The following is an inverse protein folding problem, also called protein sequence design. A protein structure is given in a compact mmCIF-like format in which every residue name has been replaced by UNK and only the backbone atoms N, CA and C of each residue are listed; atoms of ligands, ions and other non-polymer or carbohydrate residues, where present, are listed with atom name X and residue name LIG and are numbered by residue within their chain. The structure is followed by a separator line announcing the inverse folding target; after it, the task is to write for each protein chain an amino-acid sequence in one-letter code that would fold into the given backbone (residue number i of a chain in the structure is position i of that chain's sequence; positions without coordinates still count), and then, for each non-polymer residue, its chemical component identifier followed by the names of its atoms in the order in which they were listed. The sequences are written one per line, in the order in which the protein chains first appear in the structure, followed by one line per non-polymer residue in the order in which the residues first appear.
data_IF_395538571932
#
_entry.id   IF_395538571932
#
_cell.length_a   1.000
_cell.length_b   1.000
_cell.length_c   1.000
_cell.angle_alpha   90.00
_cell.angle_beta   90.00
_cell.angle_gamma   90.00
#
_symmetry.space_group_name_H-M   'P 1'
#
loop_
_entity.id
_entity.type
_entity.pdbx_description
1 polymer ?
#
# COMPACT_ATOMS: atom_id res chain seq x y z
N UNK A 1 10.10 -6.30 -11.19
CA UNK A 1 10.83 -5.69 -9.83
C UNK A 1 11.58 -6.65 -9.08
N UNK A 2 12.86 -5.98 -10.12
CA UNK A 2 14.24 -7.17 -9.41
C UNK A 2 15.17 -7.03 -8.00
N UNK A 3 15.11 -5.28 -7.40
CA UNK A 3 15.72 -5.09 -6.85
C UNK A 3 15.13 -4.22 -6.16
N UNK A 4 14.02 -4.47 -5.16
CA UNK A 4 13.30 -3.59 -4.28
C UNK A 4 14.56 -3.34 -3.09
N UNK A 5 14.30 -1.88 -2.98
CA UNK A 5 15.67 -1.05 -2.38
C UNK A 5 15.17 -0.97 -0.79
N UNK A 6 13.93 -1.60 -0.99
CA UNK A 6 13.23 -0.88 0.70
C UNK A 6 13.36 0.70 1.28
N UNK A 7 13.46 1.51 0.12
CA UNK A 7 13.68 2.69 0.40
C UNK A 7 12.16 3.92 0.04
N UNK A 8 11.46 3.53 -0.82
CA UNK A 8 10.29 4.49 -0.89
C UNK A 8 9.15 3.46 -0.56
N UNK A 9 8.57 3.98 0.15
CA UNK A 9 7.02 3.84 0.52
C UNK A 9 5.95 4.26 -0.15
N UNK A 10 4.90 3.42 -0.70
CA UNK A 10 3.71 4.04 -1.22
C UNK A 10 2.63 4.32 0.16
N UNK A 11 1.64 5.00 0.13
CA UNK A 11 0.62 4.55 1.21
C UNK A 11 -0.99 5.30 0.85
N UNK A 12 -1.62 4.40 0.85
CA UNK A 12 -3.01 4.78 -0.14
C UNK A 12 -4.31 3.89 0.05
N UNK A 13 -4.79 4.79 1.39
CA UNK A 13 -6.70 4.26 2.04
C UNK A 13 -7.30 4.17 1.53
N UNK A 14 -7.31 4.73 -0.28
CA UNK A 14 -8.70 5.09 -0.95
C UNK A 14 -8.90 7.26 -1.21
N UNK A 15 -9.68 7.04 -1.80
CA UNK A 15 -9.78 8.26 -2.10
C UNK A 15 -10.52 8.88 -1.28
N UNK A 16 -11.03 8.60 -0.29
CA UNK A 16 -11.84 9.51 0.82
C UNK A 16 -10.85 9.15 2.54
N UNK A 17 -10.57 8.27 2.28
CA UNK A 17 -10.09 7.51 3.96
C UNK A 17 -10.88 7.45 4.97
N UNK A 18 -11.91 7.26 4.64
CA UNK A 18 -13.16 8.30 5.96
C UNK A 18 -13.02 8.28 7.61
N UNK A 19 -11.93 7.15 7.77
CA UNK A 19 -11.73 6.86 9.11
C UNK A 19 -10.16 7.32 9.41
N UNK A 20 -9.68 8.06 8.74
CA UNK A 20 -8.63 8.78 8.50
C UNK A 20 -6.98 7.00 9.11
N UNK A 21 -7.51 6.26 8.41
CA UNK A 21 -6.51 5.23 8.26
C UNK A 21 -4.93 5.69 7.94
N UNK A 22 -4.81 6.57 7.51
CA UNK A 22 -3.53 7.20 7.08
C UNK A 22 -2.69 7.89 8.18
N UNK A 23 -3.45 8.40 9.36
CA UNK A 23 -2.96 9.10 10.12
C UNK A 23 -2.39 7.81 11.12
N UNK A 24 -3.36 7.08 11.38
CA UNK A 24 -3.01 6.12 12.07
C UNK A 24 -1.66 5.34 11.67
N UNK A 25 -1.42 5.30 10.00
CA UNK A 25 -0.30 4.50 9.55
C UNK A 25 0.81 5.15 9.94
N UNK A 26 0.47 6.27 9.49
CA UNK A 26 2.08 7.31 10.39
C UNK A 26 2.31 7.11 11.56
N UNK A 27 1.71 6.96 12.08
CA UNK A 27 1.78 7.11 13.92
C UNK A 27 2.62 5.93 14.17
N UNK A 28 1.95 4.90 13.52
CA UNK A 28 2.78 3.10 13.71
C UNK A 28 4.12 3.31 12.95
N UNK A 29 4.26 3.84 11.87
CA UNK A 29 5.27 3.53 11.03
C UNK A 29 6.07 5.17 11.95
N UNK A 30 6.02 6.53 12.66
CA UNK A 30 7.18 6.70 13.76
C UNK A 30 7.91 5.88 14.41
N UNK A 31 7.16 4.69 15.26
CA UNK A 31 7.46 3.60 15.90
C UNK A 31 8.64 2.69 14.92
N UNK A 32 8.46 2.90 13.99
CA UNK A 32 9.54 1.50 13.39
C UNK A 32 10.45 2.52 13.38
N UNK A 33 11.56 1.22 13.30
CA UNK A 33 12.73 2.10 13.23
C UNK A 33 13.23 2.09 11.74
N UNK A 34 12.67 2.94 11.22
CA UNK A 34 12.86 3.12 9.28
C UNK A 34 14.33 3.84 9.06
N UNK A 35 15.28 2.94 8.47
CA UNK A 35 16.39 3.77 7.56
C UNK A 35 16.03 5.28 7.36
N UNK A 36 17.10 6.08 7.91
CA UNK A 36 16.58 7.57 7.89
C UNK A 36 16.48 8.31 5.95
N UNK A 37 17.02 7.29 5.19
CA UNK A 37 16.60 7.18 3.93
C UNK A 37 15.43 6.96 2.78
N UNK A 38 14.08 6.93 3.85
CA UNK A 38 13.12 6.10 3.55
C UNK A 38 12.60 7.32 3.55
N UNK A 39 11.61 7.41 2.12
CA UNK A 39 10.84 8.76 1.80
C UNK A 39 9.80 7.57 1.50
N UNK A 40 8.43 8.70 1.91
CA UNK A 40 7.14 7.88 2.50
C UNK A 40 6.21 9.13 1.21
N UNK A 41 5.94 8.27 0.47
CA UNK A 41 4.42 9.03 -0.83
C UNK A 41 3.41 8.84 -0.14
N UNK A 42 2.30 9.79 0.24
CA UNK A 42 1.04 9.49 0.71
C UNK A 42 0.22 9.65 -0.46
N UNK A 43 -0.84 8.72 -1.38
CA UNK A 43 -2.07 9.10 -1.96
C UNK A 43 -3.28 9.72 -1.17
N UNK A 44 -3.58 10.59 -1.28
CA UNK A 44 -4.84 10.53 -0.86
C UNK A 44 -5.68 11.52 -1.56
N UNK A 45 -7.08 11.59 -1.97
CA UNK A 45 -8.19 12.20 -2.91
C UNK A 45 -8.30 13.80 -1.92
N UNK A 46 -8.68 14.46 -3.14
CA UNK A 46 -8.73 15.99 -2.79
C UNK A 46 -9.71 16.37 -2.06
N UNK A 47 -11.04 15.52 -1.82
CA UNK A 47 -12.07 15.17 -0.96
C UNK A 47 -11.65 14.38 0.30
N UNK A 48 -10.72 14.01 0.81
CA UNK A 48 -10.22 13.48 2.09
C UNK A 48 -10.92 14.83 3.05
N UNK A 49 -11.27 14.17 4.02
CA UNK A 49 -11.07 16.03 5.20
C UNK A 49 -10.26 15.83 5.94
N UNK A 50 -9.10 14.82 5.94
CA UNK A 50 -8.08 14.93 6.46
C UNK A 50 -6.52 15.14 6.30
N UNK A 51 -6.58 15.95 5.07
CA UNK A 51 -5.74 16.17 4.17
C UNK A 51 -4.94 17.04 5.03
N UNK A 52 -5.27 18.26 5.77
CA UNK A 52 -4.63 19.05 6.38
C UNK A 52 -4.04 18.10 8.02
N UNK A 53 -4.87 17.55 8.21
CA UNK A 53 -4.08 16.58 9.84
C UNK A 53 -2.76 16.08 9.28
N UNK A 54 -3.62 15.30 8.20
CA UNK A 54 -1.78 14.25 7.68
C UNK A 54 -0.96 15.12 7.26
N UNK A 55 -1.09 16.47 6.94
CA UNK A 55 0.01 17.47 6.58
C UNK A 55 0.56 18.23 7.37
N UNK A 56 -0.16 18.20 8.74
CA UNK A 56 0.83 18.61 9.96
C UNK A 56 1.31 17.66 10.86
N UNK A 57 0.64 16.65 10.75
CA UNK A 57 1.35 14.85 11.25
C UNK A 57 2.70 14.85 10.64
N UNK A 58 3.10 14.46 9.16
CA UNK A 58 4.27 14.66 8.45
C UNK A 58 5.30 14.98 8.41
N UNK A 59 4.87 16.76 9.51
CA UNK A 59 5.99 17.28 9.69
C UNK A 59 7.10 16.89 11.02
N UNK A 60 6.24 16.23 11.57
CA UNK A 60 6.72 15.71 13.09
C UNK A 60 7.59 14.49 12.75
N UNK A 61 7.30 13.68 11.55
CA UNK A 61 8.10 12.52 11.76
C UNK A 61 9.52 12.35 11.54
N UNK A 62 9.79 11.16 11.41
CA UNK A 62 11.44 10.76 11.45
C UNK A 62 11.72 10.87 10.35
N UNK A 63 11.22 10.78 9.06
CA UNK A 63 11.58 10.31 7.94
C UNK A 63 10.79 11.63 6.68
N UNK A 64 11.25 11.36 5.69
CA UNK A 64 10.79 12.30 4.54
C UNK A 64 9.80 11.68 4.16
N UNK A 65 8.56 12.56 3.96
CA UNK A 65 6.79 12.21 3.74
C UNK A 65 6.29 13.39 2.85
N UNK A 66 5.67 12.66 2.10
CA UNK A 66 5.29 14.04 0.82
C UNK A 66 3.64 13.53 1.10
N UNK A 67 2.54 14.41 0.34
CA UNK A 67 1.19 13.91 0.22
C UNK A 67 1.05 14.64 -1.19
N UNK A 68 0.56 13.38 -2.01
CA UNK A 68 0.05 13.86 -3.31
C UNK A 68 -1.51 13.70 -3.49
N UNK A 69 -2.06 14.83 -3.86
CA UNK A 69 -3.56 14.66 -4.41
C UNK A 69 -3.74 14.74 -5.97
N UNK A 70 -4.71 14.41 -6.50
CA UNK A 70 -5.08 14.27 -7.77
C UNK A 70 -4.42 13.38 -8.48
N UNK A 71 -3.58 12.47 -8.30
CA UNK A 71 -2.68 11.72 -9.43
C UNK A 71 -3.56 10.82 -10.17
N UNK A 72 -2.84 11.08 -11.09
CA UNK A 72 -3.22 10.86 -12.67
C UNK A 72 -2.44 9.32 -12.96
N UNK A 73 -1.12 9.68 -12.50
CA UNK A 73 -0.19 7.91 -12.80
C UNK A 73 0.20 7.49 -11.72
N UNK A 74 -1.01 7.37 -11.28
CA UNK A 74 -0.82 5.58 -10.15
C UNK A 74 -0.01 4.64 -9.99
N UNK A 75 0.55 4.36 -11.33
CA UNK A 75 1.00 3.01 -11.83
C UNK A 75 2.45 3.64 -11.97
N UNK A 76 2.63 5.10 -12.29
CA UNK A 76 4.27 5.34 -12.17
C UNK A 76 4.56 4.85 -10.68
N UNK A 77 4.03 6.29 -9.74
CA UNK A 77 3.74 6.00 -8.56
C UNK A 77 4.22 4.47 -7.91
N UNK A 78 3.39 3.35 -7.86
CA UNK A 78 3.52 2.51 -7.75
C UNK A 78 5.12 1.45 -8.41
N UNK A 79 5.31 1.64 -9.44
CA UNK A 79 6.54 1.63 -10.09
C UNK A 79 7.22 1.78 -9.50
N UNK A 80 7.72 3.02 -9.14
CA UNK A 80 8.90 3.78 -8.52
C UNK A 80 8.74 3.07 -6.88
N UNK A 81 7.86 2.69 -6.83
CA UNK A 81 7.24 2.37 -5.21
C UNK A 81 8.52 1.27 -4.56
N UNK A 82 9.23 1.06 -2.92
CA UNK A 82 9.58 -0.67 -3.35
C UNK A 82 8.60 -1.58 -2.66
N UNK A 83 7.77 -0.47 -1.60
CA UNK A 83 6.79 -1.05 -1.29
C UNK A 83 5.12 -0.44 -0.93
N UNK A 84 4.36 -1.07 -0.41
CA UNK A 84 3.17 -0.04 -0.46
C UNK A 84 2.41 -0.38 0.61
N UNK A 85 1.63 0.30 1.46
CA UNK A 85 0.67 0.22 2.72
C UNK A 85 -0.48 0.84 2.15
N UNK A 86 -1.32 -0.39 2.43
CA UNK A 86 -2.76 0.42 1.34
C UNK A 86 -3.64 -0.45 1.97
N UNK A 87 -5.45 -0.31 1.62
CA UNK A 87 -6.77 -0.55 2.24
C UNK A 87 -6.75 -2.01 1.27
N UNK A 88 -7.13 -3.10 1.03
CA UNK A 88 -7.30 -4.37 1.17
C UNK A 88 -8.51 -4.14 -0.43
N UNK A 89 -8.05 -2.86 -0.97
CA UNK A 89 -9.75 -2.66 -2.04
C UNK A 89 -9.38 -2.97 -3.57
N UNK A 90 -9.94 -2.58 -4.76
CA UNK A 90 -8.89 -2.94 -5.74
C UNK A 90 -8.16 -2.29 -6.60
N UNK A 91 -7.15 -1.67 -5.98
CA UNK A 91 -5.68 -1.02 -5.95
C UNK A 91 -4.77 -2.34 -5.82
N UNK A 92 -5.12 -3.23 -4.43
CA UNK A 92 -4.73 -4.31 -4.91
C UNK A 92 -4.19 -5.22 -5.98
N UNK A 93 -5.48 -5.27 -6.82
CA UNK A 93 -4.79 -5.68 -7.87
C UNK A 93 -3.88 -5.33 -8.70
N UNK A 94 -3.84 -3.79 -8.57
CA UNK A 94 -3.50 -3.08 -9.39
C UNK A 94 -1.65 -3.17 -9.26
N UNK A 95 -1.29 -3.07 -7.71
CA UNK A 95 -0.06 -3.43 -6.98
C UNK A 95 0.34 -5.19 -7.39
N UNK A 96 -0.47 -5.92 -7.18
CA UNK A 96 -0.20 -7.01 -8.03
C UNK A 96 0.67 -7.27 -8.71
N UNK A 97 0.22 -6.46 -9.99
CA UNK A 97 -0.10 -6.04 -11.38
C UNK A 97 1.75 -6.57 -11.66
N UNK A 98 2.00 -4.84 -10.67
CA UNK A 98 2.96 -3.96 -11.12
C UNK A 98 4.58 -4.84 -9.92
N UNK A 99 4.02 -5.90 -9.30
CA UNK A 99 4.62 -6.48 -8.59
C UNK A 99 5.50 -5.92 -6.91
N UNK A 100 4.38 -5.07 -6.64
CA UNK A 100 4.73 -4.23 -5.67
C UNK A 100 4.50 -5.06 -4.48
N UNK A 101 5.51 -5.53 -3.56
CA UNK A 101 5.25 -5.98 -2.25
C UNK A 101 4.31 -4.93 -1.49
N UNK A 102 3.31 -5.48 -0.31
CA UNK A 102 2.68 -4.83 0.40
C UNK A 102 1.90 -5.40 1.34
N UNK A 103 1.91 -4.76 2.41
CA UNK A 103 1.21 -4.56 3.83
C UNK A 103 -1.17 -4.11 3.21
N UNK A 104 -1.45 -4.97 3.43
CA UNK A 104 -2.82 -4.40 3.27
C UNK A 104 -3.65 -4.54 4.31
N UNK A 105 -4.45 -3.24 4.55
CA UNK A 105 -5.19 -3.22 5.73
C UNK A 105 -6.60 -3.03 5.58
N UNK A 106 -7.19 -4.39 6.07
CA UNK A 106 -8.76 -4.72 5.72
C UNK A 106 -9.50 -2.99 6.77
N UNK A 107 -9.65 -2.65 5.61
CA UNK A 107 -10.94 -1.41 6.42
C UNK A 107 -12.12 -1.33 5.80
N UNK A 108 -12.36 -2.18 5.48
CA UNK A 108 -14.06 -2.76 5.53
C UNK A 108 -14.58 -4.44 4.97
N UNK A 109 -15.24 -4.77 5.68
CA UNK A 109 -15.77 -6.30 5.88
C UNK A 109 -16.06 -6.49 4.18
N UNK A 110 -16.07 -5.93 2.90
CA UNK A 110 -16.13 -6.56 1.83
C UNK A 110 -14.58 -6.32 1.12
N UNK A 111 -13.61 -6.19 2.27
CA UNK A 111 -12.14 -6.16 1.86
C UNK A 111 -11.40 -7.50 2.18
N UNK A 112 -12.35 -8.18 2.81
CA UNK A 112 -11.36 -9.77 3.90
C UNK A 112 -11.12 -11.04 2.85
N UNK A 113 -12.02 -11.02 1.53
CA UNK A 113 -11.97 -12.14 1.07
C UNK A 113 -10.44 -11.49 -0.41
N UNK A 114 -11.00 -10.73 -0.75
CA UNK A 114 -9.37 -10.05 -1.45
C UNK A 114 -8.25 -10.37 -0.50
N UNK A 115 -7.79 -9.87 0.74
CA UNK A 115 -7.22 -9.64 1.71
C UNK A 115 -6.18 -11.03 1.95
N UNK A 116 -7.88 -12.08 2.18
CA UNK A 116 -7.13 -13.46 2.46
C UNK A 116 -6.86 -14.07 1.39
N UNK A 117 -7.30 -13.92 -0.19
CA UNK A 117 -6.57 -14.66 -1.47
C UNK A 117 -5.20 -14.38 -1.37
N UNK A 118 -5.31 -13.25 -1.78
CA UNK A 118 -3.34 -12.21 -1.25
C UNK A 118 -2.42 -13.07 -0.47
N UNK A 119 -3.00 -12.56 0.54
CA UNK A 119 -2.24 -12.56 1.79
C UNK A 119 -1.44 -14.57 1.42
N UNK A 120 -2.48 -15.52 1.11
CA UNK A 120 -2.20 -16.99 1.10
C UNK A 120 -1.72 -16.96 -0.22
N UNK A 121 -1.80 -16.39 -0.81
CA UNK A 121 -0.75 -16.04 -2.54
C UNK A 121 0.85 -15.71 -2.16
N UNK A 122 1.12 -15.50 -0.72
CA UNK A 122 2.34 -14.54 -0.23
C UNK A 122 2.22 -13.33 -1.05
N UNK A 123 1.66 -12.90 -1.48
CA UNK A 123 2.06 -11.31 -2.16
C UNK A 123 1.50 -10.84 -1.54
N UNK A 124 1.11 -10.41 -0.48
CA UNK A 124 1.04 -9.45 0.44
C UNK A 124 1.35 -9.72 1.84
N UNK A 125 0.98 -9.00 3.45
CA UNK A 125 0.98 -9.15 4.57
C UNK A 125 -0.47 -8.83 4.86
N UNK A 126 -1.17 -9.01 5.28
CA UNK A 126 -2.52 -8.87 5.73
C UNK A 126 -2.70 -7.88 7.28
N UNK A 127 -3.28 -6.78 7.66
CA UNK A 127 -3.51 -6.44 9.10
C UNK A 127 -4.82 -5.87 8.90
N UNK A 128 -5.68 -6.42 10.10
CA UNK A 128 -7.31 -5.27 10.16
C UNK A 128 -6.73 -3.57 10.77
N UNK A 129 -7.60 -2.83 10.80
CA UNK A 129 -7.47 -1.53 11.37
C UNK A 129 -7.20 -2.04 12.74
N UNK A 130 -8.27 -2.95 13.47
CA UNK A 130 -7.71 -3.26 15.14
C UNK A 130 -6.73 -3.72 15.89
N UNK A 131 -5.76 -4.15 14.12
CA UNK A 131 -4.36 -4.77 14.42
C UNK A 131 -3.29 -4.02 14.05
N UNK A 132 -2.83 -2.64 14.16
CA UNK A 132 -2.48 -1.60 13.04
C UNK A 132 -1.15 -1.91 14.47
N UNK A 133 -1.23 -2.38 15.36
CA UNK A 133 0.09 -2.06 16.15
C UNK A 133 0.79 -2.92 15.75
N UNK A 134 0.65 -4.02 15.28
CA UNK A 134 1.32 -5.52 14.45
C UNK A 134 2.15 -4.64 13.27
N UNK A 135 2.26 -3.36 12.68
CA UNK A 135 2.65 -2.95 11.14
C UNK A 135 4.28 -2.97 11.29
N UNK A 136 4.90 -2.74 12.61
CA UNK A 136 5.98 -2.74 13.10
C UNK A 136 6.61 -4.19 12.81
N UNK A 137 5.93 -5.50 13.25
CA UNK A 137 6.33 -6.52 13.38
C UNK A 137 6.33 -7.33 11.92
N UNK A 138 4.91 -6.85 10.78
CA UNK A 138 4.62 -6.67 9.13
C UNK A 138 5.93 -6.46 8.52
N UNK A 139 6.50 -4.86 9.09
CA UNK A 139 7.20 -4.52 8.11
C UNK A 139 8.63 -5.43 8.20
N UNK A 140 8.98 -5.98 9.44
CA UNK A 140 10.07 -6.74 9.75
C UNK A 140 10.46 -7.49 8.52
N UNK A 141 9.01 -8.25 8.21
CA UNK A 141 9.33 -9.50 7.79
C UNK A 141 8.98 -9.18 6.67
N UNK A 142 7.88 -8.35 6.01
CA UNK A 142 8.42 -8.08 4.53
C UNK A 142 9.76 -7.66 3.87
N UNK A 143 10.10 -6.86 4.65
CA UNK A 143 11.79 -6.84 4.86
C UNK A 143 12.76 -7.83 4.50
N UNK A 144 12.41 -8.51 4.90
CA UNK A 144 12.98 -9.74 5.06
C UNK A 144 12.70 -11.18 3.34
N UNK A 145 11.36 -10.83 3.44
CA UNK A 145 10.74 -11.56 2.05
C UNK A 145 10.65 -10.24 0.72
N UNK A 146 10.50 -9.25 0.85
CA UNK A 146 10.78 -8.45 -0.21
C UNK A 146 10.79 -9.09 -1.87
N UNK A 147 11.93 -9.51 -1.82
CA UNK A 147 12.10 -10.05 -3.16
C UNK A 147 10.99 -11.48 -3.42
N UNK A 148 10.66 -12.28 -2.59
CA UNK A 148 10.15 -13.52 -2.84
C UNK A 148 8.31 -12.57 -3.05
N UNK A 149 8.06 -11.59 -2.00
CA UNK A 149 6.98 -11.05 -2.13
C UNK A 149 6.49 -10.22 -3.46
N UNK A 150 7.70 -10.04 -3.58
CA UNK A 150 7.50 -9.18 -5.41
C UNK A 150 7.28 -9.98 -6.09
N UNK A 151 7.70 -11.60 -6.72
CA UNK A 151 7.82 -12.64 -7.56
C UNK A 151 6.49 -12.64 -7.64
N UNK A 152 5.90 -13.18 -5.82
CA UNK A 152 5.05 -13.79 -5.77
C UNK A 152 3.40 -13.01 -6.12
N UNK A 153 3.97 -11.36 -6.25
CA UNK A 153 2.71 -10.64 -6.22
C UNK A 153 2.68 -10.28 -7.52
N UNK A 154 3.65 -10.22 -8.84
CA UNK A 154 3.34 -10.70 -9.92
C UNK A 154 3.16 -11.29 -10.71
N UNK A 155 2.73 -12.76 -10.02
CA UNK A 155 2.28 -13.96 -10.47
C UNK A 155 0.70 -14.17 -10.10
N UNK A 156 -0.31 -13.25 -9.49
CA UNK A 156 -1.05 -13.45 -8.99
C UNK A 156 -2.23 -12.54 -10.52
N UNK A 157 -1.42 -11.67 -10.88
CA UNK A 157 -2.49 -11.27 -12.30
C UNK A 157 -1.18 -10.29 -13.16
N UNK A 158 -1.93 -10.53 -14.49
CA UNK A 158 -0.70 -10.10 -15.73
C UNK A 158 -1.94 -8.54 -16.09
N UNK A 159 -3.17 -8.20 -15.63
CA UNK A 159 -3.14 -7.13 -15.83
C UNK A 159 -4.44 -7.44 -16.81
N UNK A 160 -4.72 -8.29 -17.78
CA UNK A 160 -5.09 -9.39 -18.83
C UNK A 160 -7.01 -8.74 -18.92
N UNK A 161 -7.31 -8.29 -17.44
CA UNK A 161 -8.92 -8.70 -17.08
C UNK A 161 -10.00 -8.02 -17.65
N UNK A 162 -9.52 -6.64 -18.10
CA UNK A 162 -10.85 -5.70 -19.48
C UNK A 162 -10.57 -6.45 -20.23
N UNK A 163 -9.46 -7.00 -20.84
CA UNK A 163 -9.29 -7.47 -21.84
C UNK A 163 -10.11 -8.93 -22.32
N UNK A 164 -9.82 -9.44 -21.13
CA UNK A 164 -10.96 -10.62 -21.02
C UNK A 164 -12.10 -10.34 -21.38
N UNK A 165 -13.10 -9.94 -20.38
CA UNK A 165 -14.21 -9.15 -19.82
C UNK A 165 -14.78 -8.76 -21.15
N UNK A 166 -13.96 -7.66 -21.99
CA UNK A 166 -14.47 -7.07 -23.27
C UNK A 166 -14.62 -8.68 -24.67
N UNK A 167 -13.92 -9.81 -24.96
CA UNK A 167 -14.25 -11.07 -25.02
C UNK A 167 -15.62 -11.47 -24.67
N UNK A 168 -15.91 -11.31 -23.95
CA UNK A 168 -17.55 -11.94 -23.02
C UNK A 168 -18.50 -11.09 -23.69
N UNK A 169 -18.10 -9.84 -24.45
CA UNK A 169 -19.00 -9.03 -24.54
C UNK A 169 -19.24 -8.51 -25.57
N UNK A 170 -19.02 -9.35 -26.86
CA UNK A 170 -19.04 -9.75 -28.20
C UNK A 170 -20.05 -10.37 -28.47
#
# INVERSE_FOLDING_TARGET
REKPDFKKFLITMGGVDRHNITEMVLEELRNCDLPAEVEVIIVMGVTSPYIESVRRKIKSLPFTAEIKSNVTNMAELMANSDIAIGASGATTWERCCLGLPSIQITVAQNQTVIADYISKAGAALSVTVDQLNQLKSRIIILKQQIKDMAKKSAEVTNGSGLIQVLRYLK
#
